data_IF_773998549254
#
_entry.id   IF_773998549254
#
_cell.length_a   1.000
_cell.length_b   1.000
_cell.length_c   1.000
_cell.angle_alpha   90.00
_cell.angle_beta   90.00
_cell.angle_gamma   90.00
#
_symmetry.space_group_name_H-M   'P 1'
#
loop_
_entity.id
_entity.type
_entity.pdbx_description
1 polymer ?
#
# COMPACT_ATOMS: atom_id res chain seq x y z
N UNK A 1 -22.91 18.54 20.29
CA UNK A 1 -23.65 19.22 21.70
C UNK A 1 -23.25 21.04 20.62
N UNK A 2 -24.69 21.61 21.36
CA UNK A 2 -24.29 22.74 20.83
C UNK A 2 -23.30 23.39 21.11
N UNK A 3 -22.55 22.97 22.50
CA UNK A 3 -21.12 23.58 22.95
C UNK A 3 -20.66 22.98 21.84
N UNK A 4 -20.29 22.19 21.27
CA UNK A 4 -19.19 21.42 20.25
C UNK A 4 -19.38 22.29 19.12
N UNK A 5 -20.55 22.41 18.71
CA UNK A 5 -20.63 23.34 17.07
C UNK A 5 -20.74 25.26 17.22
N UNK A 6 -20.53 25.46 18.16
CA UNK A 6 -19.63 26.22 18.68
C UNK A 6 -18.38 26.43 18.74
N UNK A 7 -18.12 25.40 19.51
CA UNK A 7 -16.62 25.24 19.52
C UNK A 7 -15.75 25.06 17.99
N UNK A 8 -16.50 24.24 17.10
CA UNK A 8 -15.70 23.99 15.99
C UNK A 8 -16.26 24.72 14.57
N UNK A 9 -16.96 25.29 15.21
CA UNK A 9 -17.81 26.80 14.14
C UNK A 9 -18.03 25.94 12.81
N UNK A 10 -19.25 24.63 13.63
CA UNK A 10 -20.27 23.80 12.69
C UNK A 10 -21.54 25.62 12.54
N UNK A 11 -21.95 25.30 11.39
CA UNK A 11 -23.24 26.01 10.85
C UNK A 11 -24.42 25.95 10.25
N UNK A 12 -25.26 26.29 9.88
CA UNK A 12 -26.23 26.07 9.25
C UNK A 12 -26.28 27.57 7.78
N UNK A 13 -26.66 26.85 6.47
CA UNK A 13 -27.03 27.54 5.63
C UNK A 13 -28.16 27.48 5.28
N UNK A 14 -29.28 28.50 5.68
CA UNK A 14 -30.60 28.31 5.83
C UNK A 14 -31.25 28.72 4.22
N UNK A 15 -32.36 28.74 3.60
CA UNK A 15 -33.16 29.11 2.49
C UNK A 15 -32.82 29.88 2.21
N UNK A 16 -33.13 31.06 2.76
CA UNK A 16 -33.25 32.68 2.56
C UNK A 16 -32.17 33.15 2.45
N UNK A 17 -30.81 32.40 2.67
CA UNK A 17 -29.22 32.89 3.14
C UNK A 17 -28.95 33.96 1.94
N UNK A 18 -29.38 33.69 0.24
CA UNK A 18 -28.89 34.42 -0.14
C UNK A 18 -29.73 35.93 -0.17
N UNK A 19 -30.91 36.14 0.28
CA UNK A 19 -31.77 37.07 0.38
C UNK A 19 -30.92 38.20 1.88
N UNK A 20 -30.82 36.88 2.85
CA UNK A 20 -30.07 37.89 3.90
C UNK A 20 -28.92 38.77 3.20
N UNK A 21 -27.58 38.17 2.69
CA UNK A 21 -26.25 38.52 2.28
C UNK A 21 -27.08 39.64 1.05
N UNK A 22 -28.08 39.72 0.63
CA UNK A 22 -28.28 40.71 -0.21
C UNK A 22 -28.95 41.78 0.71
N UNK A 23 -29.32 41.63 1.97
CA UNK A 23 -30.05 42.87 2.95
C UNK A 23 -29.24 43.30 3.13
N UNK A 24 -28.00 42.45 3.36
CA UNK A 24 -26.57 42.95 4.12
C UNK A 24 -25.28 43.28 3.25
N UNK A 25 -25.53 43.40 2.13
CA UNK A 25 -25.19 44.02 0.80
C UNK A 25 -23.31 43.52 0.55
N UNK A 26 -23.37 41.81 1.08
CA UNK A 26 -22.31 40.98 0.83
C UNK A 26 -22.57 39.73 -0.62
N UNK A 27 -23.93 39.86 -1.24
CA UNK A 27 -24.11 38.96 -1.97
C UNK A 27 -22.89 38.96 -3.13
N UNK A 28 -22.40 39.82 -3.38
CA UNK A 28 -21.62 39.45 -4.73
C UNK A 28 -19.84 39.31 -4.20
N UNK A 29 -19.85 39.53 -3.07
CA UNK A 29 -18.63 39.16 -2.26
C UNK A 29 -18.68 37.43 -1.64
N UNK A 30 -20.00 37.12 -1.61
CA UNK A 30 -20.50 35.33 -1.25
C UNK A 30 -20.00 35.02 -2.32
N UNK A 31 -20.22 35.17 -3.52
CA UNK A 31 -20.22 34.82 -4.83
C UNK A 31 -19.06 35.00 -5.15
N UNK A 32 -18.21 36.05 -5.41
CA UNK A 32 -17.00 35.82 -5.32
C UNK A 32 -15.99 34.74 -4.56
N UNK A 33 -16.36 34.86 -3.51
CA UNK A 33 -15.82 33.82 -2.46
C UNK A 33 -16.28 32.49 -2.79
N UNK A 34 -17.02 32.12 -3.84
CA UNK A 34 -17.27 30.79 -3.85
C UNK A 34 -18.54 30.31 -3.28
N UNK A 35 -19.35 30.81 -2.92
CA UNK A 35 -20.73 30.27 -2.31
C UNK A 35 -21.77 30.32 -3.12
N UNK A 36 -22.50 29.48 -3.75
CA UNK A 36 -23.87 29.28 -4.32
C UNK A 36 -24.85 28.88 -3.77
N UNK A 37 -26.44 28.94 -4.79
CA UNK A 37 -27.18 28.58 -3.70
C UNK A 37 -27.24 26.89 -3.59
N UNK A 38 -26.05 26.12 -3.86
CA UNK A 38 -26.26 24.69 -3.57
C UNK A 38 -26.53 24.47 -1.90
N UNK A 39 -25.45 25.52 -0.93
CA UNK A 39 -25.13 25.56 0.00
C UNK A 39 -26.48 25.85 0.97
N UNK A 40 -27.76 25.81 0.47
CA UNK A 40 -28.58 25.85 1.43
C UNK A 40 -28.83 25.03 1.89
N UNK A 41 -29.45 25.29 3.30
CA UNK A 41 -30.75 23.95 3.39
C UNK A 41 -29.87 23.41 4.43
N UNK A 42 -28.21 23.09 4.08
CA UNK A 42 -27.30 22.38 4.44
C UNK A 42 -26.34 22.85 5.74
N UNK A 43 -26.08 22.02 6.78
CA UNK A 43 -24.92 21.86 7.89
C UNK A 43 -23.81 22.15 6.90
N UNK A 44 -22.82 23.30 7.22
CA UNK A 44 -21.82 24.31 6.96
C UNK A 44 -20.32 23.38 7.85
N UNK A 45 -19.20 23.44 7.42
CA UNK A 45 -18.29 23.29 8.21
C UNK A 45 -17.19 24.21 7.28
N UNK A 46 -16.65 24.99 8.36
CA UNK A 46 -15.82 26.03 7.77
C UNK A 46 -14.54 25.75 7.85
N UNK A 47 -13.43 26.05 6.90
CA UNK A 47 -12.13 26.50 6.63
C UNK A 47 -11.50 27.84 6.96
N UNK A 48 -10.65 28.10 7.22
CA UNK A 48 -9.68 28.54 7.94
C UNK A 48 -8.55 29.03 7.54
N UNK A 49 -7.85 30.29 7.25
CA UNK A 49 -6.28 30.42 7.23
C UNK A 49 -5.56 30.47 8.48
N UNK A 50 -4.18 30.69 8.50
CA UNK A 50 -3.55 30.99 9.41
C UNK A 50 -3.27 32.00 10.43
N UNK A 51 -4.61 32.83 10.03
CA UNK A 51 -4.66 34.01 11.02
C UNK A 51 -6.28 33.23 11.36
N UNK A 52 -6.82 32.42 11.35
CA UNK A 52 -8.74 32.17 12.11
C UNK A 52 -9.63 32.19 11.32
N UNK A 53 -9.30 33.14 9.94
CA UNK A 53 -10.47 33.65 9.15
C UNK A 53 -10.44 32.69 8.68
N UNK A 54 -12.14 32.59 8.18
CA UNK A 54 -13.40 32.14 7.47
C UNK A 54 -13.08 31.84 5.98
N UNK A 55 -12.07 31.24 5.51
CA UNK A 55 -12.12 32.00 3.69
C UNK A 55 -12.68 30.71 3.45
N UNK A 56 -13.69 29.33 3.37
CA UNK A 56 -14.38 28.51 2.89
C UNK A 56 -15.23 27.70 3.80
N UNK A 57 -16.35 26.62 3.04
CA UNK A 57 -17.09 26.08 3.44
C UNK A 57 -17.28 24.72 2.88
N UNK A 58 -17.56 23.69 3.78
CA UNK A 58 -18.10 22.32 3.06
C UNK A 58 -19.32 22.40 3.82
N UNK A 59 -20.42 21.90 2.81
CA UNK A 59 -21.62 21.32 3.33
C UNK A 59 -21.91 19.89 3.01
N UNK A 60 -23.18 19.82 4.41
CA UNK A 60 -23.82 18.38 3.78
C UNK A 60 -25.34 18.37 3.84
N UNK A 61 -26.14 18.08 3.29
CA UNK A 61 -27.43 18.04 2.99
C UNK A 61 -28.14 17.57 4.62
N UNK A 62 -28.99 17.85 5.13
CA UNK A 62 -30.02 17.43 6.10
C UNK A 62 -30.99 16.81 5.18
N UNK A 63 -31.27 15.51 5.69
CA UNK A 63 -32.13 14.94 4.91
C UNK A 63 -31.59 14.12 3.71
N UNK A 64 -32.40 14.04 2.24
CA UNK A 64 -31.99 13.24 1.01
C UNK A 64 -31.64 13.94 0.35
N UNK A 65 -31.58 15.17 0.17
CA UNK A 65 -31.23 16.26 -1.23
C UNK A 65 -29.55 15.58 -1.31
N UNK A 66 -29.64 15.35 -2.50
CA UNK A 66 -28.44 15.12 -3.43
C UNK A 66 -27.45 16.05 -4.04
N UNK A 67 -25.87 16.16 -4.32
CA UNK A 67 -25.14 15.80 -3.37
C UNK A 67 -25.26 15.53 -1.90
N UNK A 68 -24.98 14.22 -1.10
CA UNK A 68 -24.81 14.73 0.34
C UNK A 68 -24.22 15.08 0.98
N UNK A 69 -22.87 15.79 0.17
CA UNK A 69 -21.98 16.72 0.73
C UNK A 69 -21.42 17.68 -0.72
N UNK A 70 -21.01 18.93 -0.40
CA UNK A 70 -20.58 19.94 -1.75
C UNK A 70 -19.15 20.73 -0.97
N UNK A 71 -18.59 20.84 -1.70
CA UNK A 71 -17.43 22.04 -1.30
C UNK A 71 -17.86 23.19 -2.26
N UNK A 72 -17.66 23.69 -1.30
CA UNK A 72 -17.55 25.73 -2.31
C UNK A 72 -16.68 25.55 -3.29
N UNK A 73 -17.22 26.34 -4.43
CA UNK A 73 -16.38 26.56 -5.70
C UNK A 73 -14.76 27.24 -5.02
N UNK A 74 -13.51 26.54 -5.83
CA UNK A 74 -12.47 27.15 -6.15
C UNK A 74 -12.66 28.55 -6.33
N UNK A 75 -11.84 29.60 -5.04
CA UNK A 75 -11.80 30.86 -5.28
C UNK A 75 -10.63 31.68 -5.39
N UNK A 76 -10.29 32.81 -5.34
CA UNK A 76 -8.73 33.30 -5.21
C UNK A 76 -8.56 33.08 -3.70
N UNK A 77 -9.37 32.90 -2.75
CA UNK A 77 -9.33 33.00 -1.20
C UNK A 77 -9.15 31.40 -0.51
N UNK A 78 -9.66 30.35 -1.96
CA UNK A 78 -10.24 29.03 -1.16
C UNK A 78 -9.58 28.29 -2.51
N UNK A 79 -8.60 27.11 -2.35
CA UNK A 79 -8.34 26.41 -3.16
C UNK A 79 -8.60 25.34 -2.15
N UNK A 80 -9.47 24.12 -2.42
CA UNK A 80 -9.43 22.55 -1.57
C UNK A 80 -8.13 21.86 -1.21
N UNK A 81 -7.15 21.88 -2.04
CA UNK A 81 -6.15 20.98 -2.00
C UNK A 81 -4.89 22.00 -1.05
N UNK A 82 -5.72 22.69 -0.55
CA UNK A 82 -4.22 24.25 0.01
C UNK A 82 -4.90 23.94 1.53
N UNK A 83 -6.16 23.45 2.02
CA UNK A 83 -6.88 23.78 3.22
C UNK A 83 -7.33 22.26 3.73
N UNK A 84 -6.63 22.13 5.12
CA UNK A 84 -7.32 20.85 5.79
C UNK A 84 -8.51 21.39 6.88
N UNK A 85 -9.64 20.84 7.12
CA UNK A 85 -10.36 21.08 7.81
C UNK A 85 -10.21 20.77 9.69
N UNK A 86 -10.70 21.48 10.51
CA UNK A 86 -10.31 21.83 11.67
C UNK A 86 -8.53 21.62 12.54
N UNK A 87 -7.41 22.39 11.50
CA UNK A 87 -6.48 22.19 11.47
C UNK A 87 -6.01 23.58 12.67
N UNK A 88 -6.98 24.77 12.58
CA UNK A 88 -7.52 25.63 13.34
C UNK A 88 -7.13 25.30 14.36
N UNK A 89 -7.70 23.85 14.98
CA UNK A 89 -8.24 23.61 16.42
C UNK A 89 -7.42 22.89 17.22
N UNK A 90 -5.87 22.34 16.39
CA UNK A 90 -5.07 21.85 16.77
C UNK A 90 -4.29 23.14 17.60
N UNK A 91 -3.83 22.59 19.07
CA UNK A 91 -3.42 23.61 20.26
C UNK A 91 -1.33 23.25 20.27
N UNK A 92 -1.87 21.91 19.82
CA UNK A 92 -0.33 20.91 19.72
C UNK A 92 0.11 20.41 18.62
N UNK A 93 1.82 20.48 18.67
CA UNK A 93 2.64 19.76 17.53
C UNK A 93 3.09 18.45 17.85
N UNK A 94 2.22 17.82 18.33
CA UNK A 94 2.31 16.51 18.81
C UNK A 94 1.13 15.40 17.55
N UNK A 95 0.98 14.06 17.93
CA UNK A 95 0.51 13.64 16.02
C UNK A 95 -0.74 14.23 16.37
N UNK A 96 -0.67 13.88 14.97
CA UNK A 96 -2.00 14.56 14.38
C UNK A 96 -2.63 13.24 13.27
N UNK A 97 -3.87 12.86 13.31
CA UNK A 97 -4.75 11.83 12.39
C UNK A 97 -4.99 12.56 11.33
N UNK A 98 -4.96 12.04 10.13
CA UNK A 98 -5.85 13.02 8.81
C UNK A 98 -6.89 11.92 8.66
N UNK A 99 -8.20 12.10 8.82
CA UNK A 99 -9.46 11.40 8.22
C UNK A 99 -10.06 11.70 6.98
N UNK A 100 -10.87 11.01 6.26
CA UNK A 100 -11.28 11.33 5.35
C UNK A 100 -12.77 12.61 5.03
N UNK A 101 -13.58 11.99 6.36
CA UNK A 101 -14.43 12.61 6.49
C UNK A 101 -14.49 14.07 7.45
N UNK A 102 -15.49 15.07 7.35
CA UNK A 102 -15.81 15.85 8.25
C UNK A 102 -16.38 15.76 9.46
N UNK A 103 -17.46 14.42 9.25
CA UNK A 103 -17.83 14.19 10.81
C UNK A 103 -17.12 13.36 11.38
N UNK A 104 -16.08 12.28 10.89
CA UNK A 104 -14.87 11.63 11.34
C UNK A 104 -14.23 12.82 12.18
N UNK A 105 -13.72 14.18 11.67
CA UNK A 105 -12.63 15.18 12.10
C UNK A 105 -13.62 15.10 13.19
N UNK A 106 -14.58 15.30 13.38
CA UNK A 106 -15.50 16.16 14.49
C UNK A 106 -15.95 15.12 15.92
N UNK A 107 -15.88 14.13 15.98
CA UNK A 107 -16.03 12.72 16.29
C UNK A 107 -14.56 12.63 17.25
N UNK A 108 -13.19 12.91 16.52
CA UNK A 108 -11.77 12.78 17.35
C UNK A 108 -12.13 14.24 17.81
N UNK A 109 -12.49 15.46 17.60
CA UNK A 109 -12.78 16.54 18.24
C UNK A 109 -13.12 16.38 19.64
N UNK A 110 -14.53 15.63 19.59
CA UNK A 110 -15.21 15.60 20.61
C UNK A 110 -15.07 14.40 21.70
N UNK A 111 -13.95 14.19 21.54
CA UNK A 111 -13.04 12.58 22.50
C UNK A 111 -11.42 12.93 22.33
N UNK A 112 -10.98 14.40 21.95
CA UNK A 112 -10.01 14.80 22.07
C UNK A 112 -8.71 14.24 21.35
N UNK A 113 -8.78 13.58 20.59
CA UNK A 113 -7.82 13.09 19.21
C UNK A 113 -7.52 14.50 18.21
N UNK A 114 -6.56 14.47 18.20
CA UNK A 114 -5.48 15.90 17.54
C UNK A 114 -6.07 15.18 15.82
N UNK A 115 -7.17 15.69 14.84
CA UNK A 115 -7.19 15.52 13.53
C UNK A 115 -7.30 16.38 12.69
N UNK A 116 -7.58 16.13 11.38
CA UNK A 116 -7.81 16.82 10.49
C UNK A 116 -8.97 16.24 9.44
N UNK A 117 -9.51 16.69 8.37
CA UNK A 117 -10.23 15.84 7.26
C UNK A 117 -9.81 16.70 6.32
N UNK A 118 -9.28 15.75 5.38
CA UNK A 118 -9.38 15.64 3.73
C UNK A 118 -10.40 16.40 3.30
N UNK A 119 -11.61 16.00 3.64
CA UNK A 119 -13.11 16.37 2.49
C UNK A 119 -13.17 16.13 1.67
N UNK A 120 -13.22 14.74 1.04
CA UNK A 120 -13.54 13.98 -0.20
C UNK A 120 -12.67 13.95 -1.22
N UNK A 121 -11.34 14.60 -1.29
CA UNK A 121 -10.60 14.91 -2.34
C UNK A 121 -9.49 14.09 -2.06
N UNK A 122 -8.37 13.82 -3.17
CA UNK A 122 -7.06 13.10 -3.22
C UNK A 122 -6.29 14.06 -2.21
N UNK A 123 -5.53 13.46 -1.13
CA UNK A 123 -4.75 14.12 -0.61
C UNK A 123 -3.44 15.01 -1.38
N UNK A 124 -2.74 16.33 -1.15
CA UNK A 124 -2.49 17.39 -1.78
C UNK A 124 -0.87 17.20 -1.21
N UNK A 125 0.28 17.77 -1.83
CA UNK A 125 1.55 18.43 -1.35
C UNK A 125 0.89 19.39 -0.50
N UNK A 126 0.61 20.20 -0.58
CA UNK A 126 0.45 21.45 -0.11
C UNK A 126 -0.76 20.77 1.02
N UNK A 127 -1.53 20.33 1.48
CA UNK A 127 -2.16 19.66 2.36
C UNK A 127 -1.24 19.05 3.54
N UNK A 128 -0.07 18.31 2.93
CA UNK A 128 0.80 17.55 3.35
C UNK A 128 1.78 18.33 4.40
N UNK A 129 2.29 20.02 3.97
CA UNK A 129 3.51 20.68 4.09
C UNK A 129 2.30 21.26 5.05
N UNK A 130 1.00 21.52 5.39
CA UNK A 130 0.45 22.15 6.81
C UNK A 130 0.60 21.36 7.84
N UNK A 131 0.52 20.40 7.78
CA UNK A 131 0.90 18.89 8.68
C UNK A 131 2.72 18.93 8.86
N UNK A 132 3.21 19.63 8.09
CA UNK A 132 5.46 19.46 8.65
C UNK A 132 5.39 19.94 10.12
N UNK A 133 4.49 20.93 10.44
CA UNK A 133 5.13 21.30 12.27
C UNK A 133 4.23 19.98 13.11
N UNK A 134 3.66 19.09 12.91
CA UNK A 134 3.28 17.88 13.62
C UNK A 134 4.66 16.82 13.69
N UNK A 135 5.07 16.60 15.13
CA UNK A 135 6.05 15.26 15.30
C UNK A 135 5.74 13.99 14.20
N UNK A 136 4.41 13.78 14.42
CA UNK A 136 3.99 12.66 13.62
C UNK A 136 2.48 12.73 12.82
N UNK A 137 2.49 12.33 11.58
CA UNK A 137 0.87 12.55 10.48
C UNK A 137 0.37 11.32 10.48
N UNK A 138 -0.40 10.51 10.88
CA UNK A 138 -1.28 9.27 10.90
C UNK A 138 -2.18 9.37 9.91
N UNK A 139 -2.58 8.74 9.04
CA UNK A 139 -3.16 8.35 7.89
C UNK A 139 -4.52 7.48 8.28
N UNK A 140 -5.51 7.56 8.86
CA UNK A 140 -6.89 6.53 8.89
C UNK A 140 -7.44 5.97 7.60
N UNK A 141 -6.79 5.25 7.02
CA UNK A 141 -7.79 4.43 6.01
C UNK A 141 -8.74 3.42 6.28
N UNK A 142 -9.72 2.69 5.49
CA UNK A 142 -10.65 2.05 5.48
C UNK A 142 -9.56 0.96 5.23
N UNK A 143 -9.94 -0.26 5.83
CA UNK A 143 -9.46 -1.68 5.80
C UNK A 143 -9.68 -2.64 4.76
N UNK A 144 -10.07 -1.99 3.79
CA UNK A 144 -10.58 -2.60 2.72
C UNK A 144 -9.21 -2.67 1.58
N UNK A 145 -9.78 -3.07 0.07
CA UNK A 145 -8.42 -3.25 -0.83
C UNK A 145 -8.63 -1.59 -1.47
N UNK A 146 -9.34 -0.70 -1.41
CA UNK A 146 -9.56 0.77 -1.96
C UNK A 146 -8.41 1.34 -0.65
N UNK A 147 -8.98 1.09 0.83
CA UNK A 147 -7.88 1.73 1.34
C UNK A 147 -6.35 1.92 1.24
N UNK A 148 -6.04 0.26 0.83
CA UNK A 148 -4.33 -0.16 0.70
C UNK A 148 -4.10 0.72 -0.72
N UNK A 149 -5.10 0.70 -1.75
CA UNK A 149 -4.73 1.70 -2.71
C UNK A 149 -4.44 3.25 -2.78
N UNK A 150 -5.35 3.81 -1.79
CA UNK A 150 -5.48 5.25 -1.50
C UNK A 150 -4.18 5.19 -0.38
N UNK A 151 -3.56 4.61 0.59
CA UNK A 151 -2.44 4.31 1.17
C UNK A 151 -0.74 4.40 0.47
N UNK A 152 -1.37 3.63 -1.06
CA UNK A 152 -0.17 3.76 -1.97
C UNK A 152 0.08 5.37 -2.51
N UNK A 153 -1.42 5.95 -2.86
CA UNK A 153 -1.44 7.14 -3.16
C UNK A 153 -0.59 8.21 -2.17
N UNK A 154 -1.24 7.76 -0.98
CA UNK A 154 -0.62 8.76 -0.11
C UNK A 154 0.65 8.88 0.21
N UNK A 155 1.59 7.42 0.10
CA UNK A 155 2.92 7.31 0.10
C UNK A 155 3.65 8.35 -1.25
N UNK A 156 3.28 8.24 -2.17
CA UNK A 156 3.70 8.93 -3.38
C UNK A 156 4.15 10.46 -2.83
N UNK A 157 2.82 10.64 -2.59
CA UNK A 157 2.48 12.09 -2.04
C UNK A 157 3.27 12.60 -1.02
N UNK A 158 3.56 11.98 0.11
CA UNK A 158 4.93 12.04 1.29
C UNK A 158 5.94 11.99 1.12
N UNK A 159 6.24 11.09 0.03
CA UNK A 159 7.71 11.36 -0.82
C UNK A 159 7.86 12.88 -1.60
N UNK A 160 6.92 13.15 -2.62
CA UNK A 160 7.15 14.30 -3.44
C UNK A 160 7.00 15.53 -2.41
N UNK A 161 6.03 15.22 -0.66
CA UNK A 161 6.24 16.81 0.12
C UNK A 161 7.60 16.25 0.97
N UNK A 162 8.80 15.20 0.42
CA UNK A 162 9.40 15.06 1.83
C UNK A 162 9.03 15.38 3.40
N UNK A 163 7.80 14.87 3.47
CA UNK A 163 7.58 14.07 4.71
C UNK A 163 6.95 12.74 4.99
N UNK A 164 7.65 11.86 5.99
CA UNK A 164 6.77 11.06 6.38
C UNK A 164 5.76 10.58 6.65
N UNK A 165 5.13 9.09 6.62
CA UNK A 165 3.57 9.16 6.63
C UNK A 165 3.41 7.81 7.88
N UNK A 166 2.82 8.10 8.27
CA UNK A 166 2.17 6.58 9.02
C UNK A 166 0.97 6.63 9.08
N UNK A 167 0.17 5.45 8.95
CA UNK A 167 -0.88 4.22 8.83
C UNK A 167 -2.14 3.81 10.03
N UNK A 168 -2.93 4.05 10.08
CA UNK A 168 -3.80 2.82 10.61
C UNK A 168 -4.81 2.68 9.75
N UNK A 169 -5.22 0.95 9.70
CA UNK A 169 -5.75 1.05 8.62
C UNK A 169 -7.26 0.04 9.80
N UNK A 170 -8.68 0.43 9.49
CA UNK A 170 -9.23 0.81 10.45
C UNK A 170 -10.27 -0.99 10.32
N UNK A 171 -11.00 -1.59 10.86
CA UNK A 171 -12.10 -2.57 10.66
C UNK A 171 -12.79 -2.59 9.08
N UNK A 172 -13.23 -3.66 8.90
CA UNK A 172 -13.95 -3.70 7.61
C UNK A 172 -15.26 -2.84 8.22
N UNK A 173 -16.11 -2.24 7.01
CA UNK A 173 -17.13 -0.99 7.12
C UNK A 173 -17.17 -0.24 8.27
N UNK A 174 -15.40 0.03 9.13
CA UNK A 174 -15.89 1.00 9.72
C UNK A 174 -15.20 2.31 9.62
N UNK A 175 -15.42 3.50 9.87
CA UNK A 175 -14.67 4.67 9.74
C UNK A 175 -14.70 5.17 11.14
N UNK A 176 -13.62 6.40 11.36
CA UNK A 176 -13.02 6.65 12.69
C UNK A 176 -14.59 7.28 13.40
N UNK A 177 -15.30 7.64 12.77
CA UNK A 177 -16.90 8.26 13.42
C UNK A 177 -17.27 6.72 13.94
N UNK A 178 -17.94 6.02 13.38
CA UNK A 178 -18.58 4.66 13.71
C UNK A 178 -17.90 3.86 15.21
N UNK A 179 -16.25 3.87 14.68
CA UNK A 179 -15.57 2.95 15.39
C UNK A 179 -15.27 3.86 16.72
N UNK A 180 -15.07 5.02 17.08
CA UNK A 180 -14.76 5.66 17.93
C UNK A 180 -16.59 5.89 19.09
N UNK A 181 -17.50 5.72 18.27
CA UNK A 181 -18.93 5.69 18.67
C UNK A 181 -19.47 4.12 19.24
N UNK A 182 -18.77 3.62 19.04
CA UNK A 182 -19.31 2.19 18.99
C UNK A 182 -18.21 1.51 20.18
N UNK A 183 -17.20 1.69 20.31
CA UNK A 183 -16.33 1.22 20.49
C UNK A 183 -15.26 1.79 21.80
N UNK A 184 -15.46 3.13 21.53
CA UNK A 184 -14.78 4.44 22.33
C UNK A 184 -13.60 4.85 21.53
N UNK A 185 -13.17 6.08 22.28
CA UNK A 185 -11.89 6.65 21.42
C UNK A 185 -10.68 5.77 21.96
N UNK A 186 -10.37 4.66 22.77
CA UNK A 186 -9.29 3.36 22.95
C UNK A 186 -9.17 2.81 22.12
N UNK A 187 -10.52 2.39 21.69
CA UNK A 187 -10.10 1.41 20.34
C UNK A 187 -9.45 1.79 19.29
N UNK A 188 -10.17 3.04 18.77
CA UNK A 188 -9.09 3.59 17.94
C UNK A 188 -7.47 4.00 17.78
N UNK A 189 -7.58 4.54 19.33
CA UNK A 189 -5.80 5.35 19.38
C UNK A 189 -5.00 3.69 19.53
N UNK A 190 -5.81 2.07 20.06
CA UNK A 190 -5.26 0.96 19.97
C UNK A 190 -4.80 0.52 18.65
N UNK A 191 -5.22 0.83 17.42
CA UNK A 191 -5.01 0.35 16.36
C UNK A 191 -3.37 0.08 16.30
N UNK A 192 -3.22 0.01 15.82
CA UNK A 192 -1.90 -0.47 15.01
C UNK A 192 -1.29 0.21 13.93
N UNK A 193 -0.30 1.35 14.37
CA UNK A 193 0.17 2.34 13.56
C UNK A 193 1.25 1.65 12.71
N UNK A 194 1.29 1.70 11.72
CA UNK A 194 2.77 0.93 10.46
C UNK A 194 3.23 2.29 9.87
N UNK A 195 4.27 2.16 9.93
CA UNK A 195 5.12 3.20 8.65
C UNK A 195 4.52 3.15 7.48
N UNK A 196 4.63 3.99 6.42
CA UNK A 196 3.59 3.76 5.67
C UNK A 196 4.70 3.33 4.23
N UNK A 197 5.94 3.81 4.01
CA UNK A 197 7.33 3.05 3.74
C UNK A 197 7.26 1.85 3.73
N UNK A 198 7.03 1.21 4.63
CA UNK A 198 7.59 -0.35 5.43
C UNK A 198 6.49 -1.03 5.04
N UNK A 199 4.87 -0.43 5.33
CA UNK A 199 3.59 -1.13 4.91
C UNK A 199 3.74 -1.63 3.63
N UNK A 200 3.99 -0.62 2.59
CA UNK A 200 4.37 -0.80 1.29
C UNK A 200 4.70 -1.76 0.83
N UNK A 201 6.18 -2.12 1.27
CA UNK A 201 7.12 -2.95 1.14
C UNK A 201 6.55 -4.09 1.48
N UNK A 202 5.92 -4.73 2.54
CA UNK A 202 5.29 -5.61 3.05
C UNK A 202 4.52 -6.16 2.53
N UNK A 203 3.45 -5.22 1.62
CA UNK A 203 2.52 -5.02 0.90
C UNK A 203 3.03 -5.51 -0.40
N UNK A 204 4.07 -5.51 -1.04
CA UNK A 204 5.22 -5.47 -2.16
C UNK A 204 5.42 -6.87 -2.49
N UNK A 205 5.19 -7.52 -1.29
CA UNK A 205 5.93 -8.94 -0.65
C UNK A 205 4.94 -10.18 -1.01
N UNK A 206 3.83 -9.33 -0.78
CA UNK A 206 2.24 -10.27 -1.01
C UNK A 206 1.82 -10.57 -2.51
N UNK A 207 2.90 -10.10 -3.31
CA UNK A 207 2.60 -9.93 -5.13
C UNK A 207 3.45 -11.53 -5.29
N UNK A 208 2.41 -11.55 -6.45
CA UNK A 208 3.26 -12.96 -7.13
C UNK A 208 4.87 -11.93 -8.11
N UNK A 209 6.06 -12.76 -7.96
CA UNK A 209 7.08 -12.69 -8.23
C UNK A 209 7.52 -11.39 -9.01
N UNK A 210 7.36 -11.78 -10.56
CA UNK A 210 7.25 -10.85 -11.55
C UNK A 210 6.79 -9.41 -11.40
N UNK A 211 5.61 -9.62 -10.42
CA UNK A 211 4.75 -8.08 -10.52
C UNK A 211 5.23 -7.11 -9.71
N UNK A 212 5.43 -8.07 -8.26
CA UNK A 212 6.53 -7.04 -6.98
C UNK A 212 7.81 -6.52 -7.70
N UNK A 213 8.68 -7.52 -8.64
CA UNK A 213 9.49 -6.54 -9.22
C UNK A 213 9.49 -5.42 -10.28
N UNK A 214 8.23 -5.35 -10.43
CA UNK A 214 7.76 -4.79 -11.57
C UNK A 214 7.56 -3.19 -11.04
N UNK A 215 6.40 -3.65 -9.73
CA UNK A 215 5.83 -2.75 -8.99
C UNK A 215 6.94 -1.41 -8.32
N UNK A 216 8.48 -2.72 -7.49
CA UNK A 216 9.56 -2.05 -7.46
C UNK A 216 10.36 -0.91 -8.52
N UNK A 217 10.53 -1.84 -9.31
CA UNK A 217 11.17 -0.99 -10.60
C UNK A 217 10.60 0.12 -10.67
N UNK A 218 9.55 0.28 -10.95
CA UNK A 218 8.68 1.53 -11.17
C UNK A 218 8.74 2.54 -9.84
N UNK A 219 8.86 2.21 -8.64
CA UNK A 219 8.80 2.81 -7.29
C UNK A 219 9.88 3.35 -7.05
N UNK A 220 10.99 2.66 -7.16
CA UNK A 220 12.98 3.26 -7.61
C UNK A 220 12.83 4.17 -8.95
N UNK A 221 12.29 4.28 -9.77
CA UNK A 221 12.31 5.26 -10.62
C UNK A 221 11.45 6.25 -9.99
N UNK A 222 10.22 6.42 -9.93
CA UNK A 222 9.73 7.30 -8.96
C UNK A 222 10.66 8.36 -8.13
N UNK A 223 10.93 7.31 -6.89
CA UNK A 223 12.40 7.93 -6.16
C UNK A 223 13.18 8.83 -6.65
N UNK A 224 14.21 8.12 -7.64
CA UNK A 224 14.85 8.84 -8.29
C UNK A 224 14.12 10.00 -8.88
N UNK A 225 13.59 10.08 -9.56
CA UNK A 225 13.14 11.30 -10.09
C UNK A 225 12.42 12.35 -9.07
N UNK A 226 12.04 11.66 -8.27
CA UNK A 226 11.70 13.05 -6.83
C UNK A 226 12.72 13.48 -6.68
N UNK A 227 14.50 13.08 -6.00
CA UNK A 227 15.29 13.58 -5.48
C UNK A 227 15.29 14.75 -4.99
N UNK A 228 14.91 14.25 -4.00
CA UNK A 228 14.94 14.89 -2.31
C UNK A 228 15.17 13.51 -1.04
N UNK A 229 15.60 14.47 0.10
CA UNK A 229 16.37 13.68 1.11
C UNK A 229 15.45 12.37 1.91
N UNK A 230 14.24 12.46 1.72
CA UNK A 230 13.28 11.29 2.03
C UNK A 230 13.26 10.53 0.78
N UNK A 231 13.24 10.60 -0.22
CA UNK A 231 13.36 10.04 -1.29
C UNK A 231 14.70 8.99 -1.26
N UNK A 232 16.06 9.82 -1.01
CA UNK A 232 17.11 8.90 -0.80
C UNK A 232 17.14 8.25 0.37
N UNK A 233 16.87 8.49 1.43
CA UNK A 233 16.93 7.44 2.49
C UNK A 233 15.96 6.30 2.16
N UNK A 234 14.74 6.71 1.25
CA UNK A 234 13.93 5.41 0.83
C UNK A 234 14.85 4.30 -0.01
N UNK A 235 15.38 5.08 -1.16
CA UNK A 235 16.50 4.60 -1.89
C UNK A 235 17.74 3.54 -1.06
N UNK A 236 18.00 4.01 0.11
CA UNK A 236 19.31 3.80 0.95
C UNK A 236 18.65 2.20 1.66
N UNK A 237 17.20 2.27 2.02
CA UNK A 237 16.58 0.98 2.69
C UNK A 237 16.16 0.24 1.72
N UNK A 238 15.65 0.61 0.50
CA UNK A 238 15.23 -0.43 -0.86
C UNK A 238 16.74 -0.93 -1.14
N UNK A 239 17.82 -0.79 -1.10
CA UNK A 239 19.20 -1.60 -1.34
C UNK A 239 19.47 -2.56 -0.09
N UNK A 240 19.30 -2.30 1.00
CA UNK A 240 19.39 -3.13 1.89
C UNK A 240 17.82 -4.23 1.87
N UNK A 241 16.92 -4.02 1.68
CA UNK A 241 15.83 -4.53 1.26
C UNK A 241 15.79 -5.71 0.00
N UNK A 242 16.48 -4.62 -0.41
CA UNK A 242 16.74 -5.70 -2.08
C UNK A 242 17.75 -6.61 -1.95
N UNK A 243 18.33 -6.22 -1.06
CA UNK A 243 19.59 -7.11 -0.37
C UNK A 243 19.03 -8.66 0.39
N UNK A 244 18.36 -8.22 1.06
CA UNK A 244 17.31 -9.17 2.15
C UNK A 244 16.09 -9.61 1.10
N UNK A 245 15.57 -9.26 0.45
CA UNK A 245 14.81 -9.56 -0.33
C UNK A 245 15.90 -10.47 -1.92
N UNK A 246 16.68 -10.24 -2.26
CA UNK A 246 17.03 -11.25 -3.10
C UNK A 246 17.51 -12.79 -2.22
N UNK A 247 18.19 -12.79 -1.50
CA UNK A 247 18.39 -13.81 0.02
C UNK A 247 16.72 -14.34 0.02
N UNK A 248 15.71 -14.31 0.12
CA UNK A 248 14.81 -14.79 0.26
C UNK A 248 14.15 -14.93 -1.16
N UNK A 249 14.33 -14.20 -2.47
CA UNK A 249 13.58 -14.24 -3.28
C UNK A 249 14.38 -15.82 -4.20
N UNK A 250 15.75 -15.74 -4.06
CA UNK A 250 16.58 -16.90 -3.93
C UNK A 250 16.17 -18.25 -4.35
N UNK A 251 15.66 -18.16 -2.82
CA UNK A 251 14.64 -19.54 -2.25
C UNK A 251 13.57 -20.16 -3.24
N UNK A 252 12.80 -19.16 -3.68
CA UNK A 252 11.18 -19.35 -4.01
C UNK A 252 11.20 -19.33 -5.82
N UNK A 253 11.70 -18.28 -6.50
CA UNK A 253 11.20 -18.34 -8.02
C UNK A 253 12.16 -18.37 -8.81
N UNK A 254 13.35 -19.05 -9.29
CA UNK A 254 14.23 -18.41 -10.27
C UNK A 254 13.36 -19.64 -11.49
N UNK A 255 12.53 -19.54 -12.70
CA UNK A 255 12.34 -19.78 -13.88
C UNK A 255 13.14 -21.00 -13.68
N UNK A 256 12.91 -22.08 -13.39
CA UNK A 256 13.65 -23.21 -13.45
C UNK A 256 13.81 -23.79 -15.25
N UNK A 257 15.18 -23.51 -15.52
CA UNK A 257 15.77 -24.21 -16.78
C UNK A 257 15.36 -25.01 -17.14
N UNK A 258 15.24 -26.12 -18.35
CA UNK A 258 14.97 -27.21 -18.68
C UNK A 258 15.80 -28.11 -17.90
N UNK A 259 16.93 -28.26 -17.99
CA UNK A 259 18.01 -28.68 -16.49
C UNK A 259 17.34 -28.70 -15.34
N UNK A 260 17.00 -27.57 -14.61
CA UNK A 260 16.56 -27.49 -13.52
C UNK A 260 15.14 -28.05 -12.89
N UNK A 261 13.99 -28.21 -14.05
CA UNK A 261 12.78 -29.02 -14.14
C UNK A 261 13.08 -30.19 -14.09
N UNK A 262 14.26 -31.02 -14.93
CA UNK A 262 14.24 -32.52 -15.18
C UNK A 262 15.02 -32.43 -13.46
N UNK A 263 15.87 -31.86 -13.01
CA UNK A 263 16.41 -31.75 -11.25
C UNK A 263 14.81 -31.97 -10.20
N UNK A 264 14.24 -31.05 -10.40
CA UNK A 264 13.05 -30.83 -9.87
C UNK A 264 12.04 -32.41 -10.33
N UNK A 265 11.69 -32.91 -10.99
CA UNK A 265 11.15 -33.76 -11.52
C UNK A 265 11.55 -35.23 -10.98
N UNK A 266 13.11 -35.22 -10.86
CA UNK A 266 14.13 -36.50 -10.50
C UNK A 266 13.95 -36.59 -9.07
N UNK A 267 14.39 -35.60 -8.43
CA UNK A 267 14.13 -35.51 -6.69
C UNK A 267 13.09 -35.45 -5.87
N UNK A 268 12.05 -35.03 -6.61
CA UNK A 268 10.82 -35.03 -6.33
C UNK A 268 9.81 -36.58 -5.95
N UNK A 269 10.77 -37.60 -6.34
CA UNK A 269 10.25 -38.82 -6.45
C UNK A 269 11.36 -40.22 -6.19
N UNK A 270 11.68 -40.51 -5.27
CA UNK A 270 12.84 -41.32 -4.86
C UNK A 270 12.50 -42.90 -5.35
N UNK A 271 11.59 -43.22 -6.10
CA UNK A 271 11.07 -44.50 -6.60
C UNK A 271 11.77 -44.28 -8.16
N UNK A 272 11.46 -43.04 -8.36
CA UNK A 272 11.88 -42.39 -9.89
C UNK A 272 13.50 -42.11 -9.97
N UNK A 273 14.07 -41.69 -9.18
CA UNK A 273 15.54 -41.57 -8.86
C UNK A 273 15.98 -42.75 -9.40
N UNK A 274 15.91 -43.75 -8.09
CA UNK A 274 16.37 -44.73 -8.16
C UNK A 274 16.37 -45.22 -9.71
N UNK A 275 15.09 -45.57 -10.08
CA UNK A 275 15.23 -46.11 -11.17
C UNK A 275 16.09 -45.27 -12.88
N UNK A 276 15.76 -43.96 -12.51
CA UNK A 276 16.79 -43.14 -13.33
C UNK A 276 18.73 -43.45 -13.22
N UNK A 277 18.63 -43.55 -12.00
CA UNK A 277 20.05 -43.86 -11.80
C UNK A 277 20.36 -46.03 -12.40
N UNK A 278 19.79 -46.54 -12.11
CA UNK A 278 19.49 -48.24 -12.47
C UNK A 278 19.78 -48.14 -14.17
N UNK A 279 18.95 -46.92 -14.68
CA UNK A 279 19.12 -46.89 -16.46
C UNK A 279 20.00 -46.33 -16.93
N UNK A 280 21.20 -45.54 -15.68
CA UNK A 280 22.35 -44.81 -15.98
C UNK A 280 22.18 -43.48 -16.84
N UNK A 281 20.89 -43.22 -16.66
CA UNK A 281 20.25 -41.75 -17.18
C UNK A 281 21.14 -40.49 -16.51
N UNK A 282 21.53 -40.69 -14.85
CA UNK A 282 22.33 -39.04 -14.51
C UNK A 282 23.62 -39.21 -15.04
N UNK A 283 24.05 -40.30 -16.06
CA UNK A 283 25.19 -39.94 -16.91
C UNK A 283 25.31 -38.58 -17.72
N UNK A 284 24.07 -38.47 -18.33
CA UNK A 284 24.30 -37.24 -19.13
C UNK A 284 23.79 -35.63 -18.26
N UNK A 285 23.67 -35.93 -17.41
CA UNK A 285 23.56 -34.32 -15.71
C UNK A 285 25.14 -33.87 -15.77
N UNK A 286 25.14 -32.89 -15.43
CA UNK A 286 26.20 -32.00 -14.80
C UNK A 286 26.66 -33.24 -13.30
N UNK A 287 28.14 -33.47 -13.09
CA UNK A 287 28.81 -34.27 -12.15
C UNK A 287 28.15 -33.81 -10.91
N UNK A 288 28.22 -32.03 -10.47
CA UNK A 288 27.61 -32.25 -9.25
C UNK A 288 26.04 -32.47 -8.85
N UNK A 289 24.88 -32.33 -10.02
CA UNK A 289 23.90 -33.02 -10.12
C UNK A 289 24.07 -34.49 -9.38
N UNK A 290 25.04 -35.53 -9.81
CA UNK A 290 25.29 -36.54 -9.67
C UNK A 290 25.50 -36.48 -8.18
N UNK A 291 26.05 -36.45 -7.53
CA UNK A 291 26.65 -35.96 -6.29
C UNK A 291 26.05 -35.98 -5.62
N UNK A 292 24.89 -34.62 -6.00
CA UNK A 292 23.95 -34.69 -4.71
C UNK A 292 22.50 -35.87 -5.41
N UNK A 293 22.66 -36.35 -5.58
CA UNK A 293 21.75 -37.21 -5.85
C UNK A 293 21.92 -38.53 -5.27
N UNK A 294 23.34 -38.78 -5.19
CA UNK A 294 23.59 -39.94 -4.01
C UNK A 294 23.39 -39.37 -2.84
N UNK A 295 24.07 -38.29 -2.56
CA UNK A 295 23.83 -37.62 -1.15
C UNK A 295 22.93 -38.21 -0.70
N UNK A 296 21.42 -37.70 -0.85
CA UNK A 296 20.36 -37.15 -0.85
C UNK A 296 19.60 -39.02 -0.81
N UNK A 297 20.05 -39.82 -1.71
CA UNK A 297 19.50 -41.16 -1.05
C UNK A 297 19.60 -41.86 -0.41
N UNK A 298 21.37 -41.69 -0.19
CA UNK A 298 22.25 -42.41 1.17
C UNK A 298 21.72 -41.86 2.79
N UNK A 299 21.55 -40.22 2.48
CA UNK A 299 21.42 -39.78 4.12
C UNK A 299 20.25 -39.14 4.22
N UNK A 300 19.59 -38.51 3.27
CA UNK A 300 17.57 -38.15 3.47
C UNK A 300 18.42 -36.66 3.67
N UNK A 301 19.26 -36.03 3.33
CA UNK A 301 19.38 -34.96 3.48
C UNK A 301 20.23 -33.97 2.21
N UNK A 302 20.03 -32.59 2.43
CA UNK A 302 20.11 -31.98 1.12
C UNK A 302 21.56 -31.67 1.18
N UNK A 303 22.53 -31.18 0.15
CA UNK A 303 24.29 -30.62 0.55
C UNK A 303 23.77 -29.25 0.53
N UNK A 304 24.85 -28.88 1.48
CA UNK A 304 24.88 -27.53 2.19
C UNK A 304 25.73 -26.34 0.99
N UNK A 305 25.26 -25.96 0.87
CA UNK A 305 26.17 -24.58 -0.32
C UNK A 305 25.99 -25.18 -1.73
N UNK A 306 24.81 -25.61 -2.16
CA UNK A 306 24.58 -26.06 -3.22
C UNK A 306 23.97 -24.83 -4.40
N UNK A 307 24.42 -24.42 -5.61
CA UNK A 307 23.43 -23.72 -6.53
C UNK A 307 22.12 -24.23 -6.66
N UNK A 308 22.12 -25.65 -6.51
CA UNK A 308 20.48 -26.31 -7.04
C UNK A 308 19.77 -26.79 -5.24
N UNK A 309 20.30 -26.24 -4.25
CA UNK A 309 19.74 -26.73 -2.79
C UNK A 309 18.42 -26.05 -2.76
N UNK A 310 18.06 -25.23 -3.06
CA UNK A 310 16.65 -24.18 -3.25
C UNK A 310 15.67 -25.36 -4.25
N UNK A 311 16.25 -25.65 -5.26
CA UNK A 311 15.14 -26.06 -6.26
C UNK A 311 14.75 -27.65 -5.42
N UNK A 312 15.97 -28.45 -4.83
CA UNK A 312 15.74 -29.64 -4.11
C UNK A 312 15.07 -29.48 -2.77
N UNK A 313 15.14 -28.29 -1.81
CA UNK A 313 14.20 -28.04 -1.06
C UNK A 313 12.85 -27.55 -1.04
N UNK A 314 12.44 -26.97 -2.76
CA UNK A 314 11.00 -27.34 -2.92
C UNK A 314 10.73 -28.32 -3.59
N UNK A 315 11.72 -29.46 -4.02
CA UNK A 315 10.71 -30.84 -4.74
C UNK A 315 10.40 -31.51 -3.83
N UNK A 316 10.82 -31.31 -2.10
CA UNK A 316 10.44 -32.21 -0.80
C UNK A 316 9.20 -31.79 -0.54
N UNK A 317 9.39 -30.29 -0.73
CA UNK A 317 7.58 -29.98 -0.03
C UNK A 317 6.45 -29.98 -0.54
N UNK A 318 6.80 -30.06 -2.28
CA UNK A 318 5.97 -30.00 -3.13
C UNK A 318 6.17 -30.90 -4.53
N UNK A 319 6.08 -32.28 -4.15
CA UNK A 319 6.31 -33.51 -5.48
C UNK A 319 5.61 -33.10 -6.54
N UNK A 320 6.70 -33.34 -7.39
CA UNK A 320 6.16 -33.40 -9.09
C UNK A 320 5.07 -34.44 -9.51
N UNK A 321 3.68 -34.03 -9.94
CA UNK A 321 3.33 -35.24 -10.60
C UNK A 321 3.99 -36.12 -11.42
N UNK A 322 3.47 -37.44 -11.13
CA UNK A 322 4.04 -38.68 -11.98
C UNK A 322 4.06 -38.37 -13.84
N UNK A 323 3.01 -38.04 -13.99
CA UNK A 323 3.14 -37.70 -15.47
C UNK A 323 4.50 -36.91 -15.65
N UNK A 324 4.52 -36.08 -15.27
CA UNK A 324 5.72 -34.90 -15.61
C UNK A 324 7.25 -35.65 -15.62
N UNK A 325 6.71 -36.88 -14.68
CA UNK A 325 8.40 -36.93 -14.00
C UNK A 325 8.74 -38.65 -15.52
N UNK A 326 7.62 -39.00 -15.64
CA UNK A 326 7.36 -39.90 -16.70
C UNK A 326 8.00 -38.76 -18.10
N UNK A 327 7.64 -38.20 -18.46
CA UNK A 327 7.97 -37.24 -19.46
C UNK A 327 9.90 -36.92 -19.77
N UNK A 328 9.76 -36.23 -18.72
CA UNK A 328 11.84 -36.28 -18.06
C UNK A 328 12.35 -37.61 -18.16
N UNK A 329 11.91 -38.65 -17.92
CA UNK A 329 12.82 -39.80 -18.12
C UNK A 329 12.73 -39.82 -19.54
N UNK A 330 11.71 -39.74 -20.47
CA UNK A 330 11.77 -40.45 -21.88
C UNK A 330 12.86 -39.27 -22.36
N UNK A 331 12.83 -38.37 -22.08
CA UNK A 331 13.23 -36.57 -22.63
C UNK A 331 14.86 -37.44 -22.84
N UNK A 332 15.01 -37.68 -21.22
CA UNK A 332 16.66 -37.76 -20.88
C UNK A 332 17.35 -39.53 -21.55
N UNK A 333 16.23 -40.87 -21.56
CA UNK A 333 16.17 -41.65 -22.63
C UNK A 333 16.68 -41.33 -23.97
N UNK A 334 15.99 -40.23 -24.69
CA UNK A 334 16.05 -39.59 -25.98
C UNK A 334 17.27 -38.87 -26.27
N UNK A 335 17.48 -38.23 -25.41
CA UNK A 335 19.17 -37.85 -25.28
C UNK A 335 19.71 -38.48 -25.45
N UNK A 336 20.46 -39.10 -24.42
CA UNK A 336 21.52 -40.39 -24.31
C UNK A 336 21.62 -40.96 -25.72
N UNK A 337 20.72 -42.03 -26.06
CA UNK A 337 20.10 -41.99 -27.33
C UNK A 337 21.16 -41.56 -28.99
N UNK A 338 20.46 -40.22 -28.51
CA UNK A 338 21.34 -39.12 -29.28
C UNK A 338 22.92 -38.77 -29.25
N UNK A 339 23.30 -38.50 -28.18
CA UNK A 339 24.87 -38.92 -27.85
C UNK A 339 25.41 -39.96 -28.15
N UNK A 340 25.08 -41.35 -27.53
CA UNK A 340 25.69 -42.53 -28.54
C UNK A 340 25.65 -42.97 -30.26
N UNK A 341 24.27 -42.19 -31.00
CA UNK A 341 24.51 -41.75 -32.19
C UNK A 341 25.17 -41.18 -32.75
N UNK A 342 25.36 -39.75 -32.38
CA UNK A 342 26.43 -39.14 -32.50
C UNK A 342 28.17 -39.31 -32.47
N UNK A 343 28.57 -40.06 -31.02
CA UNK A 343 29.82 -40.53 -30.99
C UNK A 343 30.34 -41.80 -32.45
N UNK A 344 28.85 -42.24 -32.50
CA UNK A 344 29.29 -43.19 -33.22
C UNK A 344 29.41 -42.99 -34.90
N UNK A 345 28.56 -41.48 -35.06
CA UNK A 345 29.41 -41.10 -36.18
C UNK A 345 30.36 -40.13 -36.75
N UNK A 346 31.67 -40.59 -35.25
CA UNK A 346 32.42 -39.46 -35.65
C UNK A 346 34.03 -40.54 -35.05
N UNK A 347 33.35 -41.76 -34.88
CA UNK A 347 34.16 -42.89 -34.95
C UNK A 347 34.63 -43.23 -36.17
#
# INVERSE_FOLDING_TARGET
TVHDAKRYKIGFAPKNLFQVLRQKGLLELAKKAGITKAIQERITFTFFDHYNNPVGFAARSIGDTKPKYINILNSPLFKKEHFLFGLNFLAKKEEVYMVEGYLDAITCFKTNIPAVAIGGTSLSVFQLNLLKPFSKIIIAFDGDKAGVRAAFRALKISIKANIPLFAVFLPQNEDPDSLIRKKGKNAFLQLEQKDLFKFFIEKLMTFPPQIAVKKLSNFRRFLKETNNDYSLILLKHLKEINKSIHIGYSLNHQKITPEKQILYALFSNRIFLKKALNEDLLEILDPEIKEAAFLFLETNALPHHNLYTPILAKALIKPAPETAVLKVIKYLQTKKLKNTLKEKDVS
#
